data_IF_077769856394
#
_entry.id   IF_077769856394
#
_cell.length_a   1.000
_cell.length_b   1.000
_cell.length_c   1.000
_cell.angle_alpha   90.00
_cell.angle_beta   90.00
_cell.angle_gamma   90.00
#
_symmetry.space_group_name_H-M   'P 1'
#
loop_
_entity.id
_entity.type
_entity.pdbx_description
1 polymer ?
#
# COMPACT_ATOMS: atom_id res chain seq x y z
N UNK A 1 -9.11 -16.79 -24.36
CA UNK A 1 -7.89 -16.82 -24.26
C UNK A 1 -8.16 -15.48 -23.36
N UNK A 2 -7.50 -15.12 -21.95
CA UNK A 2 -7.60 -13.64 -21.63
C UNK A 2 -5.66 -13.66 -22.21
N UNK A 3 -5.60 -12.56 -22.45
CA UNK A 3 -3.89 -11.81 -22.72
C UNK A 3 -3.52 -11.06 -20.92
N UNK A 4 -2.51 -11.35 -20.98
CA UNK A 4 -1.68 -10.42 -19.47
C UNK A 4 -1.12 -9.39 -20.31
N UNK A 5 -1.38 -7.72 -20.41
CA UNK A 5 -0.51 -6.88 -21.09
C UNK A 5 0.51 -6.83 -19.89
N UNK A 6 1.87 -7.61 -19.99
CA UNK A 6 3.22 -7.65 -19.11
C UNK A 6 3.36 -6.01 -20.07
N UNK A 7 3.51 -5.20 -19.29
CA UNK A 7 4.55 -4.05 -19.51
C UNK A 7 5.86 -4.40 -20.00
N UNK A 8 6.51 -4.00 -21.32
CA UNK A 8 7.79 -4.08 -21.50
C UNK A 8 7.92 -3.12 -22.73
N UNK A 9 8.93 -2.42 -23.09
CA UNK A 9 8.84 -1.25 -23.48
C UNK A 9 8.11 -1.47 -25.24
N UNK A 10 6.87 -1.22 -25.42
CA UNK A 10 7.27 -1.71 -27.11
C UNK A 10 7.26 -0.53 -27.98
N UNK A 11 8.63 -0.57 -28.19
CA UNK A 11 8.63 -0.08 -29.92
C UNK A 11 7.58 -0.79 -30.83
N UNK A 12 6.74 0.30 -31.40
CA UNK A 12 5.77 -0.02 -32.40
C UNK A 12 6.76 0.00 -33.64
N UNK A 13 6.59 -0.96 -34.13
CA UNK A 13 7.35 -0.70 -35.60
C UNK A 13 6.40 -0.40 -36.24
N UNK A 14 6.25 0.95 -37.34
CA UNK A 14 5.33 1.54 -38.67
C UNK A 14 4.60 0.67 -39.45
N UNK A 15 4.96 -0.34 -39.45
CA UNK A 15 5.00 -1.07 -40.94
C UNK A 15 3.96 -2.35 -40.92
N UNK A 16 2.81 -2.46 -40.19
CA UNK A 16 1.85 -2.74 -41.38
C UNK A 16 0.13 -2.90 -40.59
N UNK A 17 -0.69 -2.28 -41.20
CA UNK A 17 -2.47 -2.57 -40.93
C UNK A 17 -3.31 -1.58 -40.33
N UNK A 18 -3.76 -0.69 -40.71
CA UNK A 18 -5.39 0.01 -40.49
C UNK A 18 -6.38 -0.49 -39.52
N UNK A 19 -6.26 0.11 -38.76
CA UNK A 19 -7.21 0.45 -37.84
C UNK A 19 -6.98 1.92 -37.17
N UNK A 20 -8.27 2.43 -37.51
CA UNK A 20 -8.60 3.71 -36.96
C UNK A 20 -7.09 4.35 -35.86
N UNK A 21 -6.56 4.92 -36.21
CA UNK A 21 -5.46 5.57 -35.68
C UNK A 21 -6.14 6.76 -34.19
N UNK A 22 -6.85 6.10 -33.56
CA UNK A 22 -7.04 6.85 -32.28
C UNK A 22 -5.90 7.92 -31.82
N UNK A 23 -5.15 8.72 -32.85
CA UNK A 23 -3.83 9.59 -32.30
C UNK A 23 -4.03 10.09 -30.65
N UNK A 24 -3.78 9.10 -29.46
CA UNK A 24 -3.67 9.21 -28.51
C UNK A 24 -2.48 10.54 -27.80
N UNK A 25 -2.87 11.41 -28.00
CA UNK A 25 -1.96 12.65 -27.48
C UNK A 25 -0.83 12.29 -26.38
N UNK A 26 0.09 12.20 -27.01
CA UNK A 26 1.28 11.56 -26.24
C UNK A 26 1.74 12.36 -24.83
N UNK A 27 1.60 11.49 -23.87
CA UNK A 27 1.74 11.75 -22.62
C UNK A 27 3.38 12.66 -22.20
N UNK A 28 3.61 13.65 -22.00
CA UNK A 28 4.44 14.83 -21.60
C UNK A 28 4.39 14.23 -19.93
N UNK A 29 6.39 14.94 -19.91
CA UNK A 29 6.44 14.43 -18.44
C UNK A 29 5.86 16.35 -17.71
N UNK A 30 5.64 17.20 -18.88
CA UNK A 30 5.61 18.61 -18.20
C UNK A 30 4.65 18.87 -17.75
N UNK A 31 3.34 17.61 -18.15
CA UNK A 31 1.71 17.83 -17.36
C UNK A 31 1.42 17.34 -16.08
N UNK A 32 2.73 16.79 -15.36
CA UNK A 32 2.97 15.89 -14.70
C UNK A 32 3.46 16.95 -13.29
N UNK A 33 3.69 16.47 -12.13
CA UNK A 33 4.12 16.83 -11.09
C UNK A 33 5.16 16.29 -10.56
N UNK A 34 5.00 14.84 -10.38
CA UNK A 34 6.36 13.85 -9.45
C UNK A 34 6.61 12.35 -10.76
N UNK A 35 5.42 12.26 -11.55
CA UNK A 35 5.77 11.09 -12.58
C UNK A 35 7.23 11.78 -13.80
N UNK A 36 7.55 10.88 -13.48
CA UNK A 36 9.13 10.99 -14.36
C UNK A 36 8.92 10.67 -16.20
N UNK A 37 9.65 10.95 -16.97
CA UNK A 37 9.68 10.23 -18.12
C UNK A 37 9.50 8.79 -17.94
N UNK A 38 10.76 8.73 -16.98
CA UNK A 38 10.72 6.96 -17.47
C UNK A 38 9.55 6.01 -16.44
N UNK A 39 8.54 6.61 -15.42
CA UNK A 39 7.22 6.08 -14.91
C UNK A 39 6.85 5.97 -15.98
N UNK A 40 7.07 7.25 -17.20
CA UNK A 40 5.10 7.85 -18.18
C UNK A 40 5.49 6.13 -19.17
N UNK A 41 7.34 5.81 -19.07
CA UNK A 41 7.61 4.83 -20.61
C UNK A 41 6.97 3.61 -19.57
N UNK A 42 7.35 3.73 -18.54
CA UNK A 42 7.14 2.03 -17.90
C UNK A 42 6.07 2.69 -16.64
N UNK A 43 4.98 2.29 -15.98
CA UNK A 43 4.50 2.64 -14.86
C UNK A 43 4.59 1.42 -14.04
N UNK A 44 4.95 0.34 -14.08
CA UNK A 44 5.69 -0.61 -13.33
C UNK A 44 6.81 -0.14 -12.64
N UNK A 45 7.91 0.58 -13.36
CA UNK A 45 8.96 1.39 -12.72
C UNK A 45 8.47 1.40 -11.17
N UNK A 46 7.57 2.66 -11.26
CA UNK A 46 6.88 3.29 -9.78
C UNK A 46 6.19 2.03 -9.03
N UNK A 47 5.63 0.95 -9.58
CA UNK A 47 4.71 0.33 -8.85
C UNK A 47 5.41 -0.67 -7.70
N UNK A 48 6.60 -1.34 -8.98
CA UNK A 48 7.59 -2.34 -8.26
C UNK A 48 8.35 -1.13 -6.60
N UNK A 49 9.26 -0.49 -7.04
CA UNK A 49 9.49 0.77 -5.68
C UNK A 49 8.77 0.81 -4.94
N UNK A 50 7.27 1.24 -5.08
CA UNK A 50 6.02 1.74 -4.18
C UNK A 50 5.72 0.66 -3.42
N UNK A 51 5.56 -0.47 -4.06
CA UNK A 51 4.85 -1.76 -2.88
C UNK A 51 5.76 -2.86 -2.98
N UNK A 52 7.05 -3.09 -3.83
CA UNK A 52 7.82 -4.24 -3.47
C UNK A 52 9.26 -3.47 -2.44
N UNK A 53 9.16 -2.16 -1.92
CA UNK A 53 9.94 -1.52 -1.21
C UNK A 53 9.47 -0.13 -0.03
N UNK A 54 8.83 0.23 -0.72
CA UNK A 54 8.07 1.67 0.53
C UNK A 54 6.77 0.63 1.65
N UNK A 55 6.06 0.24 0.72
CA UNK A 55 4.87 0.13 1.65
C UNK A 55 3.80 -1.38 0.98
N UNK A 56 3.29 -1.64 2.27
CA UNK A 56 2.92 -2.64 2.00
C UNK A 56 1.14 -2.34 1.63
N UNK A 57 0.50 -2.88 1.11
CA UNK A 57 -0.94 -2.20 0.73
C UNK A 57 -1.76 -2.17 1.84
N UNK A 58 -1.65 -2.75 3.08
CA UNK A 58 -3.13 -2.89 4.29
C UNK A 58 -1.87 -1.43 4.77
N UNK A 59 -1.24 -1.12 5.16
CA UNK A 59 -0.57 0.19 5.76
C UNK A 59 -0.58 1.56 4.87
N UNK A 60 -0.20 1.04 3.43
CA UNK A 60 -0.45 2.35 2.69
C UNK A 60 -2.57 2.78 2.53
N UNK A 61 -3.20 1.83 2.80
CA UNK A 61 -4.48 1.32 2.83
C UNK A 61 -4.69 2.73 4.02
N UNK A 62 -4.64 2.28 4.70
CA UNK A 62 -4.40 2.73 6.66
C UNK A 62 -3.77 4.36 6.18
N UNK A 63 -2.94 4.47 5.61
CA UNK A 63 -2.12 6.34 5.32
C UNK A 63 -3.31 6.87 4.41
N UNK A 64 -3.67 6.39 3.75
CA UNK A 64 -4.98 6.88 2.22
C UNK A 64 -5.88 7.41 3.34
N UNK A 65 -6.21 6.46 4.14
CA UNK A 65 -7.91 6.81 4.95
C UNK A 65 -7.50 7.95 5.82
N UNK A 66 -6.40 7.76 6.81
CA UNK A 66 -5.77 9.39 7.57
C UNK A 66 -5.55 10.07 7.05
N UNK A 67 -5.00 10.21 5.73
CA UNK A 67 -5.00 11.32 4.78
C UNK A 67 -5.63 12.18 4.70
N UNK A 68 -6.98 11.36 4.19
CA UNK A 68 -8.03 11.80 3.43
C UNK A 68 -9.12 12.35 4.78
N UNK A 69 -9.22 11.82 5.74
CA UNK A 69 -9.90 12.14 6.94
C UNK A 69 -9.10 13.61 7.75
N UNK A 70 -8.31 13.46 7.64
CA UNK A 70 -7.15 14.51 8.51
C UNK A 70 -7.69 15.76 7.41
N UNK A 71 -7.47 15.76 5.97
CA UNK A 71 -7.60 16.56 4.79
C UNK A 71 -9.14 17.18 4.53
N UNK A 72 -9.89 16.29 5.34
CA UNK A 72 -11.72 16.24 5.68
C UNK A 72 -11.95 17.14 6.81
N UNK A 73 -11.41 16.95 7.75
CA UNK A 73 -11.65 17.20 9.06
C UNK A 73 -10.54 18.07 10.18
N UNK A 74 -10.28 19.47 9.52
CA UNK A 74 -8.82 19.94 10.09
C UNK A 74 -8.40 19.35 11.61
N UNK A 75 -9.68 19.51 12.57
CA UNK A 75 -9.32 18.99 13.68
C UNK A 75 -8.73 17.72 13.89
N UNK A 76 -8.92 17.02 12.92
CA UNK A 76 -8.15 15.44 13.61
C UNK A 76 -7.31 15.60 12.74
N UNK A 77 -6.48 16.92 12.18
CA UNK A 77 -5.19 16.74 11.86
C UNK A 77 -4.31 17.10 12.50
N UNK A 78 -3.12 16.71 12.68
CA UNK A 78 -2.45 17.72 13.36
C UNK A 78 -1.03 18.12 12.60
N UNK A 79 -1.41 19.98 12.08
CA UNK A 79 -1.25 20.88 11.18
C UNK A 79 0.55 20.73 11.72
N UNK A 80 1.38 20.49 12.38
CA UNK A 80 2.56 20.54 12.25
C UNK A 80 3.52 19.53 12.19
N UNK A 81 2.74 18.15 11.87
CA UNK A 81 3.03 16.66 11.16
C UNK A 81 3.27 16.90 10.11
N UNK A 82 4.91 16.99 9.62
CA UNK A 82 5.41 16.95 8.59
C UNK A 82 5.17 15.95 7.39
N UNK A 83 4.34 14.89 7.89
CA UNK A 83 3.88 13.76 6.98
C UNK A 83 3.00 13.93 6.19
N UNK A 84 2.46 14.58 6.99
CA UNK A 84 0.87 15.10 5.94
C UNK A 84 1.53 15.69 4.69
N UNK A 85 2.15 15.89 4.33
CA UNK A 85 2.64 16.95 3.07
C UNK A 85 3.40 15.70 1.97
N UNK A 86 3.89 14.40 3.06
CA UNK A 86 4.58 13.49 2.22
C UNK A 86 3.60 12.89 1.75
N UNK A 87 2.72 12.19 2.47
CA UNK A 87 1.65 11.11 2.22
C UNK A 87 0.33 11.61 1.23
N UNK A 88 0.42 13.02 0.79
CA UNK A 88 -0.20 14.02 0.25
C UNK A 88 0.33 13.95 -1.23
N UNK A 89 1.08 14.31 -1.24
CA UNK A 89 2.45 13.97 -2.43
C UNK A 89 2.67 12.42 -2.79
N UNK A 90 2.66 11.53 -2.07
CA UNK A 90 2.23 10.04 -2.53
C UNK A 90 1.04 9.95 -3.25
N UNK A 91 0.23 10.25 -2.68
CA UNK A 91 -1.28 10.16 -3.36
C UNK A 91 -1.29 10.73 -4.58
N UNK A 92 -0.62 12.07 -4.89
CA UNK A 92 -0.78 12.73 -6.18
C UNK A 92 0.12 11.78 -6.96
N UNK A 93 1.05 11.48 -6.52
CA UNK A 93 1.75 10.67 -7.38
C UNK A 93 1.13 9.19 -7.97
N UNK A 94 0.35 8.57 -6.83
CA UNK A 94 -0.15 7.59 -7.35
C UNK A 94 -1.05 7.56 -8.32
N UNK A 95 -1.84 9.08 -8.02
CA UNK A 95 -3.21 9.33 -9.37
C UNK A 95 -2.29 9.78 -10.54
N UNK A 96 -1.12 10.20 -10.94
CA UNK A 96 -0.54 10.52 -11.62
C UNK A 96 -0.29 9.00 -12.61
N UNK A 97 0.17 7.84 -12.00
CA UNK A 97 0.88 6.69 -12.35
C UNK A 97 -0.65 5.95 -13.12
N UNK A 98 -1.78 6.01 -12.00
CA UNK A 98 -2.83 5.37 -12.86
C UNK A 98 -3.54 6.30 -13.99
N UNK A 99 -3.22 7.53 -14.13
CA UNK A 99 -3.32 8.48 -14.90
C UNK A 99 -2.88 7.55 -16.56
N UNK A 100 -1.62 7.60 -16.34
CA UNK A 100 -0.68 7.04 -17.26
C UNK A 100 -1.02 5.85 -17.41
N UNK A 101 -1.36 4.83 -16.72
CA UNK A 101 -1.56 3.13 -17.01
C UNK A 101 -3.06 3.74 -18.03
N UNK A 102 -4.10 4.45 -16.97
CA UNK A 102 -5.34 4.68 -18.38
C UNK A 102 -5.03 5.06 -19.73
N UNK A 103 -4.33 6.11 -19.69
CA UNK A 103 -4.38 6.70 -21.39
C UNK A 103 -3.22 5.24 -21.99
N UNK A 104 -2.46 5.06 -20.92
CA UNK A 104 -1.78 3.75 -22.46
C UNK A 104 -2.22 2.36 -22.79
N UNK A 105 -3.38 2.18 -21.61
CA UNK A 105 -4.21 1.12 -21.85
C UNK A 105 -5.55 1.14 -22.40
N UNK A 106 -5.51 2.61 -23.08
CA UNK A 106 -6.41 3.21 -23.92
C UNK A 106 -7.90 3.05 -23.07
N UNK A 107 -7.99 3.33 -21.73
CA UNK A 107 -9.32 2.41 -21.14
C UNK A 107 -10.52 3.65 -21.53
N UNK A 108 -11.47 3.47 -21.45
CA UNK A 108 -12.81 4.56 -21.99
C UNK A 108 -13.28 5.06 -20.27
N UNK A 109 -14.08 6.31 -20.52
CA UNK A 109 -14.68 6.70 -18.67
C UNK A 109 -16.05 5.81 -18.93
N UNK A 110 -16.64 5.88 -18.08
CA UNK A 110 -18.23 5.35 -17.82
C UNK A 110 -18.86 6.18 -17.50
N UNK A 111 -20.22 6.07 -17.61
CA UNK A 111 -21.44 7.22 -17.02
C UNK A 111 -21.85 7.05 -15.60
N UNK A 112 -21.40 5.98 -15.17
CA UNK A 112 -21.94 5.47 -14.01
C UNK A 112 -20.70 5.20 -12.95
N UNK A 113 -20.20 6.25 -12.35
CA UNK A 113 -18.29 6.17 -11.63
C UNK A 113 -18.60 5.58 -10.55
N UNK A 114 -19.44 6.19 -9.67
CA UNK A 114 -20.03 5.49 -8.15
C UNK A 114 -20.90 4.32 -8.71
N UNK A 115 -20.67 3.71 -9.11
CA UNK A 115 -21.61 1.90 -9.04
C UNK A 115 -20.27 1.01 -9.05
N UNK A 116 -20.04 0.67 -7.60
CA UNK A 116 -19.12 0.19 -7.75
C UNK A 116 -19.69 -1.67 -7.03
N UNK A 117 -20.95 -2.11 -7.24
CA UNK A 117 -21.42 -3.09 -6.76
C UNK A 117 -22.16 -3.64 -7.88
N UNK A 118 -22.07 -5.12 -8.27
CA UNK A 118 -22.87 -5.46 -9.97
C UNK A 118 -23.76 -6.48 -8.55
N UNK A 119 -23.90 -7.02 -8.08
CA UNK A 119 -24.53 -7.93 -6.80
C UNK A 119 -24.46 -7.44 -5.59
N UNK A 120 -25.34 -8.24 -4.94
CA UNK A 120 -25.95 -7.64 -3.15
C UNK A 120 -24.93 -8.58 -2.47
N UNK A 121 -24.00 -9.55 -3.21
CA UNK A 121 -22.81 -10.18 -2.56
C UNK A 121 -21.42 -9.65 -2.88
N UNK A 122 -21.48 -9.15 -3.49
CA UNK A 122 -20.39 -7.13 -4.08
C UNK A 122 -20.57 -6.46 -2.62
N UNK A 123 -21.83 -6.26 -2.20
CA UNK A 123 -21.91 -4.98 -1.03
C UNK A 123 -21.41 -6.05 0.15
N UNK A 124 -21.98 -6.87 0.27
CA UNK A 124 -21.94 -7.62 1.91
C UNK A 124 -20.34 -8.35 1.97
N UNK A 125 -19.57 -8.58 0.55
CA UNK A 125 -18.34 -8.51 0.73
C UNK A 125 -17.80 -7.78 1.47
N UNK A 126 -18.00 -6.37 0.86
CA UNK A 126 -17.08 -4.84 0.89
C UNK A 126 -17.53 -4.76 2.68
N UNK A 127 -18.95 -4.78 2.82
CA UNK A 127 -19.10 -4.31 3.95
C UNK A 127 -18.86 -5.16 5.20
N UNK A 128 -18.72 -6.51 5.26
CA UNK A 128 -18.21 -6.92 6.08
C UNK A 128 -16.90 -7.65 5.84
N UNK A 129 -16.23 -7.33 5.09
CA UNK A 129 -14.85 -8.26 5.22
C UNK A 129 -13.60 -7.22 4.53
N UNK A 130 -14.19 -6.19 4.05
CA UNK A 130 -13.42 -5.10 3.23
C UNK A 130 -13.13 -5.12 1.93
N UNK A 131 -13.69 -6.34 1.58
CA UNK A 131 -12.86 -6.81 0.15
C UNK A 131 -13.74 -5.69 -1.39
N UNK A 132 -13.05 -5.13 -2.02
CA UNK A 132 -13.44 -4.32 -3.22
C UNK A 132 -13.70 -5.08 -4.37
N UNK A 133 -13.88 -6.08 -4.06
CA UNK A 133 -13.90 -6.95 -5.29
C UNK A 133 -15.03 -7.21 -5.80
N UNK A 134 -15.30 -7.36 -7.33
CA UNK A 134 -16.28 -7.66 -8.35
C UNK A 134 -16.25 -9.12 -8.95
N UNK A 135 -17.46 -9.82 -8.50
CA UNK A 135 -17.81 -11.55 -8.41
C UNK A 135 -16.13 -11.58 -7.90
N UNK A 136 -16.31 -11.00 -6.72
CA UNK A 136 -14.67 -11.98 -6.16
C UNK A 136 -13.25 -11.89 -6.24
N UNK A 137 -13.11 -10.94 -7.60
CA UNK A 137 -11.99 -10.00 -7.88
C UNK A 137 -12.50 -8.75 -8.08
N UNK A 138 -10.63 -8.27 -7.98
CA UNK A 138 -10.73 -6.67 -8.18
C UNK A 138 -10.16 -6.53 -9.80
N UNK A 139 -11.45 -5.89 -10.67
CA UNK A 139 -10.89 -5.76 -11.96
C UNK A 139 -10.22 -4.12 -12.18
N UNK A 140 -8.96 -3.98 -12.00
CA UNK A 140 -8.10 -2.79 -11.62
C UNK A 140 -8.49 -1.95 -13.31
N UNK A 141 -8.64 -2.22 -14.31
CA UNK A 141 -8.97 -1.71 -15.01
C UNK A 141 -10.42 -0.86 -15.31
N UNK A 142 -11.52 -1.70 -14.84
CA UNK A 142 -12.84 -0.83 -14.06
C UNK A 142 -13.00 0.35 -13.43
N UNK A 143 -11.65 -0.27 -12.03
CA UNK A 143 -11.59 0.61 -11.22
C UNK A 143 -10.81 2.02 -12.07
N UNK A 144 -9.74 1.92 -12.66
CA UNK A 144 -9.26 2.70 -13.48
C UNK A 144 -10.41 3.31 -14.19
N UNK A 145 -11.22 2.87 -14.55
CA UNK A 145 -12.11 3.91 -15.81
C UNK A 145 -13.22 4.72 -15.02
N UNK A 146 -13.52 4.09 -13.72
CA UNK A 146 -14.36 4.80 -12.72
C UNK A 146 -13.67 5.63 -12.11
N UNK A 147 -12.53 5.91 -11.63
CA UNK A 147 -11.73 6.81 -10.87
C UNK A 147 -11.36 7.66 -11.94
N UNK A 148 -10.93 8.06 -13.18
CA UNK A 148 -11.23 8.95 -14.11
C UNK A 148 -12.46 9.45 -15.01
N UNK A 149 -13.62 9.17 -14.36
CA UNK A 149 -15.06 9.51 -14.86
C UNK A 149 -15.50 9.79 -13.87
N UNK A 150 -15.06 9.61 -12.30
CA UNK A 150 -15.57 10.56 -11.56
C UNK A 150 -15.44 12.39 -11.59
N UNK A 151 -14.09 12.10 -11.55
CA UNK A 151 -13.61 13.45 -11.95
C UNK A 151 -11.98 13.39 -12.95
N UNK A 152 -11.89 14.52 -13.41
CA UNK A 152 -10.43 14.85 -14.88
C UNK A 152 -9.69 14.66 -13.91
N UNK A 153 -8.12 14.63 -14.50
CA UNK A 153 -7.11 14.75 -14.03
C UNK A 153 -6.67 15.94 -13.41
N UNK A 154 -7.28 17.28 -13.89
CA UNK A 154 -7.21 18.33 -13.02
C UNK A 154 -7.72 19.33 -12.26
N UNK A 155 -9.33 18.36 -12.11
CA UNK A 155 -10.08 18.51 -10.70
C UNK A 155 -9.62 17.54 -9.48
N UNK A 156 -8.56 16.34 -10.08
CA UNK A 156 -8.13 15.56 -8.80
C UNK A 156 -6.87 16.31 -8.39
N UNK A 157 -5.89 17.11 -9.05
CA UNK A 157 -5.18 18.20 -8.33
C UNK A 157 -5.25 18.87 -7.56
N UNK A 158 -6.54 19.66 -7.80
CA UNK A 158 -7.47 20.26 -7.03
C UNK A 158 -7.70 19.83 -5.89
N UNK A 159 -8.48 18.44 -6.30
CA UNK A 159 -8.78 17.98 -4.42
C UNK A 159 -7.69 17.59 -3.55
N UNK A 160 -6.83 17.16 -4.74
CA UNK A 160 -5.54 16.91 -3.20
C UNK A 160 -4.78 18.13 -2.93
N UNK A 161 -4.64 19.22 -3.26
CA UNK A 161 -4.38 20.72 -3.43
C UNK A 161 -5.37 20.60 -2.24
N UNK A 162 -6.54 20.94 -2.31
CA UNK A 162 -7.21 21.31 -1.46
C UNK A 162 -7.31 20.27 0.12
N UNK A 163 -7.30 19.09 -0.13
CA UNK A 163 -6.73 18.21 1.29
C UNK A 163 -5.58 18.62 1.64
N UNK A 164 -4.32 19.11 0.89
CA UNK A 164 -3.18 19.64 1.30
C UNK A 164 -3.29 20.91 2.00
N UNK A 165 -3.93 22.07 1.35
CA UNK A 165 -3.98 22.93 2.30
C UNK A 165 -4.80 22.98 3.90
N UNK A 166 -6.03 21.91 3.79
CA UNK A 166 -6.84 21.83 5.32
C UNK A 166 -5.61 21.35 6.00
N UNK A 167 -4.86 20.84 5.80
CA UNK A 167 -3.67 19.84 6.96
C UNK A 167 -3.11 21.22 7.60
N UNK A 168 -2.87 22.47 6.86
CA UNK A 168 -1.99 23.82 7.25
C UNK A 168 -3.19 24.71 8.50
N UNK A 169 -4.54 24.28 8.06
CA UNK A 169 -5.24 24.88 8.86
C UNK A 169 -5.59 24.26 10.26
N UNK A 170 -5.58 25.69 11.16
CA UNK A 170 -6.12 24.90 12.70
C UNK A 170 -7.49 25.03 13.09
N UNK A 171 -7.94 26.05 12.26
CA UNK A 171 -9.58 25.65 12.63
C UNK A 171 -10.16 25.67 10.92
N UNK A 172 -11.41 24.97 11.17
CA UNK A 172 -12.31 25.02 9.54
C UNK A 172 -12.81 26.17 8.99
N UNK A 173 -12.68 26.90 8.15
CA UNK A 173 -13.77 27.93 8.26
C UNK A 173 -14.63 27.92 7.41
N UNK A 174 -14.67 26.68 6.91
CA UNK A 174 -16.08 25.43 6.49
C UNK A 174 -16.44 24.34 6.21
N UNK A 175 -16.97 23.40 7.19
CA UNK A 175 -16.66 22.58 6.97
C UNK A 175 -17.54 21.60 5.88
N UNK A 176 -18.16 22.17 4.90
CA UNK A 176 -18.86 21.95 3.89
C UNK A 176 -17.80 21.84 2.58
N UNK A 177 -16.36 21.90 2.80
CA UNK A 177 -15.84 22.38 1.49
C UNK A 177 -15.69 21.19 0.56
N UNK A 178 -15.93 19.69 1.43
CA UNK A 178 -16.20 18.84 0.77
C UNK A 178 -17.39 17.79 0.65
N UNK A 179 -18.24 18.36 1.83
CA UNK A 179 -19.56 18.06 1.84
C UNK A 179 -19.66 16.51 1.46
N UNK A 180 -20.89 15.90 0.89
CA UNK A 180 -20.90 14.52 0.85
C UNK A 180 -20.04 13.92 -0.05
N UNK A 181 -19.08 14.77 -0.51
CA UNK A 181 -18.25 13.65 -1.94
C UNK A 181 -17.44 13.60 -1.39
N UNK A 182 -16.70 13.68 0.11
CA UNK A 182 -15.64 13.60 0.87
C UNK A 182 -15.79 11.70 1.01
N UNK A 183 -17.11 11.32 1.25
CA UNK A 183 -17.06 9.53 0.85
C UNK A 183 -16.58 9.28 -0.23
N UNK A 184 -17.37 9.73 -1.26
CA UNK A 184 -17.14 9.13 -2.90
C UNK A 184 -15.46 9.38 -2.98
N UNK A 185 -15.16 10.37 -2.81
CA UNK A 185 -13.17 10.65 -2.86
C UNK A 185 -12.39 9.59 -2.06
N UNK A 186 -12.86 9.36 -0.38
CA UNK A 186 -12.30 8.22 0.13
C UNK A 186 -12.32 6.98 -0.05
N UNK A 187 -13.16 6.97 -0.86
CA UNK A 187 -13.79 5.20 -1.70
C UNK A 187 -13.12 4.74 -2.63
N UNK A 188 -12.86 6.27 -3.45
CA UNK A 188 -12.48 6.19 -4.73
C UNK A 188 -10.88 6.28 -4.76
N UNK A 189 -10.35 6.93 -3.91
CA UNK A 189 -8.86 6.66 -3.60
C UNK A 189 -8.29 5.65 -2.70
N UNK A 190 -9.22 4.25 -1.99
CA UNK A 190 -8.92 3.45 -1.20
C UNK A 190 -8.88 1.83 -2.47
N UNK A 191 -10.27 2.04 -3.70
CA UNK A 191 -9.90 1.60 -4.73
C UNK A 191 -8.73 1.96 -5.81
N UNK A 192 -8.37 2.94 -5.66
CA UNK A 192 -7.21 3.13 -6.79
C UNK A 192 -5.92 2.32 -6.00
N UNK A 193 -5.88 2.60 -4.46
CA UNK A 193 -4.62 1.80 -3.91
C UNK A 193 -4.66 0.45 -4.48
N UNK A 194 -5.98 -0.01 -4.28
CA UNK A 194 -5.59 -1.81 -4.44
C UNK A 194 -5.74 -1.96 -5.53
N UNK A 195 -6.04 -1.22 -6.94
CA UNK A 195 -6.08 -1.31 -8.54
C UNK A 195 -4.50 -1.40 -8.36
N UNK A 196 -4.17 -0.52 -8.16
CA UNK A 196 -2.45 0.02 -8.56
C UNK A 196 -1.55 -1.49 -7.52
N UNK A 197 -2.18 -1.68 -6.54
CA UNK A 197 -1.69 -2.84 -5.70
C UNK A 197 -1.94 -4.59 -6.62
N UNK A 198 -3.18 -4.53 -7.33
CA UNK A 198 -3.27 -5.43 -8.20
C UNK A 198 -2.37 -5.86 -9.53
N UNK A 199 -2.37 -4.67 -9.89
CA UNK A 199 -1.62 -4.14 -11.50
C UNK A 199 -0.25 -4.69 -11.19
N UNK A 200 0.35 -4.41 -10.28
CA UNK A 200 1.61 -4.75 -9.21
C UNK A 200 1.96 -6.08 -9.13
N UNK A 201 0.93 -6.79 -8.32
CA UNK A 201 1.22 -8.28 -7.94
C UNK A 201 1.07 -9.14 -9.07
N UNK A 202 0.31 -8.76 -10.26
CA UNK A 202 -0.43 -9.39 -11.74
C UNK A 202 1.10 -8.95 -12.75
N UNK A 203 1.97 -7.98 -12.07
CA UNK A 203 2.98 -7.48 -13.22
C UNK A 203 2.35 -7.06 -14.50
N UNK A 204 1.30 -6.48 -14.51
CA UNK A 204 0.84 -5.80 -15.37
C UNK A 204 -0.65 -5.45 -15.14
N UNK A 205 -1.47 -4.97 -16.31
CA UNK A 205 -2.74 -4.73 -16.61
C UNK A 205 -3.53 -5.76 -17.23
N UNK A 206 -4.41 -6.63 -16.49
CA UNK A 206 -4.90 -7.84 -17.50
C UNK A 206 -6.14 -6.93 -18.24
N UNK A 207 -6.11 -7.50 -19.84
CA UNK A 207 -6.98 -6.94 -20.40
C UNK A 207 -7.57 -8.13 -21.47
N UNK A 208 -8.72 -7.87 -21.74
CA UNK A 208 -9.38 -8.70 -22.94
C UNK A 208 -9.06 -8.66 -24.14
N UNK A 209 -8.37 -9.36 -24.76
CA UNK A 209 -7.96 -8.68 -25.84
C UNK A 209 -8.67 -9.44 -27.28
N UNK A 210 -9.57 -8.76 -28.07
CA UNK A 210 -10.00 -9.72 -29.24
C UNK A 210 -9.47 -10.95 -30.29
N UNK A 211 -9.72 -11.76 -29.82
CA UNK A 211 -9.79 -13.14 -30.59
C UNK A 211 -8.62 -13.38 -31.86
N UNK A 212 -8.94 -12.17 -32.40
CA UNK A 212 -7.77 -12.14 -33.08
C UNK A 212 -6.16 -11.11 -33.41
N UNK A 213 -5.96 -11.05 -31.94
CA UNK A 213 -4.93 -10.13 -31.40
C UNK A 213 -4.09 -11.22 -30.67
N UNK A 214 -3.16 -12.08 -31.15
CA UNK A 214 -2.10 -13.04 -30.34
C UNK A 214 -0.71 -12.25 -29.55
N UNK A 215 -1.40 -12.26 -28.87
CA UNK A 215 -0.45 -11.43 -27.54
C UNK A 215 0.69 -13.03 -27.72
N UNK A 216 1.88 -12.16 -28.03
CA UNK A 216 3.05 -13.48 -27.75
C UNK A 216 3.77 -13.24 -26.42
N UNK A 217 3.24 -14.69 -25.56
CA UNK A 217 3.75 -14.55 -24.24
C UNK A 217 5.68 -14.53 -24.46
N UNK A 218 6.32 -13.30 -23.61
CA UNK A 218 7.05 -13.07 -23.75
C UNK A 218 8.00 -14.24 -22.66
N UNK A 219 8.96 -15.24 -22.93
CA UNK A 219 9.65 -15.67 -22.08
C UNK A 219 10.13 -14.92 -21.03
N UNK A 220 10.07 -15.59 -19.34
CA UNK A 220 11.06 -14.66 -18.16
C UNK A 220 11.52 -13.53 -18.34
N UNK A 221 11.33 -12.84 -17.71
CA UNK A 221 12.47 -11.43 -17.80
C UNK A 221 13.53 -11.98 -16.75
N UNK A 222 14.35 -12.62 -16.97
CA UNK A 222 15.42 -13.50 -16.01
C UNK A 222 16.50 -12.07 -15.59
N UNK A 223 16.28 -11.06 -16.09
CA UNK A 223 17.21 -9.73 -16.21
C UNK A 223 16.24 -8.75 -14.80
N UNK A 224 17.52 -9.22 -13.85
CA UNK A 224 17.20 -8.42 -12.97
C UNK A 224 16.97 -6.62 -13.28
N UNK A 225 16.27 -6.34 -12.96
CA UNK A 225 15.73 -4.67 -13.45
C UNK A 225 16.66 -3.95 -12.19
N UNK A 226 17.44 -3.29 -12.72
CA UNK A 226 18.30 -2.22 -12.33
C UNK A 226 17.15 -1.74 -11.81
N UNK A 227 17.58 -1.25 -9.94
CA UNK A 227 16.83 -0.64 -9.24
C UNK A 227 17.18 0.72 -9.94
N UNK A 228 15.85 1.52 -9.38
CA UNK A 228 16.43 3.18 -9.36
C UNK A 228 17.24 3.25 -7.76
N UNK A 229 17.90 4.68 -8.22
CA UNK A 229 18.80 5.06 -6.98
C UNK A 229 18.42 5.09 -5.82
N UNK A 230 17.00 5.68 -5.51
CA UNK A 230 16.05 5.21 -3.80
C UNK A 230 16.21 3.83 -3.51
N UNK A 231 16.00 3.22 -4.78
CA UNK A 231 15.75 1.57 -4.35
C UNK A 231 16.86 1.10 -4.18
N UNK A 232 18.70 1.41 -4.88
CA UNK A 232 19.56 1.42 -4.40
C UNK A 232 19.82 1.64 -2.81
N UNK A 233 19.77 2.97 -2.89
CA UNK A 233 19.44 3.29 -1.43
C UNK A 233 19.44 2.74 -0.25
N UNK A 234 17.90 2.48 -0.98
CA UNK A 234 16.88 1.45 0.31
C UNK A 234 17.64 -0.02 0.55
N UNK A 235 18.17 -0.58 -0.28
CA UNK A 235 18.66 -1.82 -0.33
C UNK A 235 19.97 -1.89 0.63
N UNK A 236 20.68 -0.96 0.48
CA UNK A 236 21.92 -0.30 0.95
C UNK A 236 21.99 -0.22 2.83
N UNK A 237 20.70 0.71 2.81
CA UNK A 237 20.31 0.55 4.21
C UNK A 237 19.88 -0.35 4.95
N UNK A 238 19.40 -1.24 4.46
CA UNK A 238 18.01 -2.32 4.74
C UNK A 238 19.68 -3.46 5.05
N UNK A 239 20.41 -3.85 3.59
CA UNK A 239 21.46 -4.80 3.95
C UNK A 239 22.51 -4.27 5.43
N UNK A 240 22.41 -2.90 5.27
CA UNK A 240 23.21 -2.65 6.40
C UNK A 240 22.78 -2.85 7.66
N UNK A 241 21.37 -2.81 8.28
CA UNK A 241 20.74 -2.39 8.98
C UNK A 241 20.26 -4.20 9.44
N UNK A 242 20.08 -5.26 8.71
CA UNK A 242 20.30 -6.55 8.89
C UNK A 242 21.69 -6.67 9.33
N UNK A 243 22.86 -6.30 8.59
CA UNK A 243 24.53 -6.54 8.85
C UNK A 243 24.08 -6.53 10.51
N UNK A 244 24.10 -5.12 10.62
CA UNK A 244 24.75 -4.55 12.41
C UNK A 244 23.59 -5.51 12.94
N UNK A 245 22.23 -5.44 12.99
CA UNK A 245 21.68 -6.78 13.86
C UNK A 245 21.88 -8.25 13.52
N UNK A 246 22.41 -8.73 13.03
CA UNK A 246 23.10 -10.03 12.75
C UNK A 246 24.21 -9.59 13.84
N UNK A 247 24.98 -8.63 13.51
CA UNK A 247 26.40 -8.99 14.54
C UNK A 247 25.88 -8.71 15.89
N UNK A 248 24.55 -7.58 16.30
CA UNK A 248 24.20 -7.45 17.64
C UNK A 248 23.91 -8.71 18.40
N UNK A 249 23.69 -9.68 17.47
CA UNK A 249 22.75 -11.19 17.84
C UNK A 249 23.90 -11.86 17.79
N UNK A 250 24.97 -11.96 17.51
CA UNK A 250 25.97 -12.82 17.03
C UNK A 250 26.47 -13.41 18.87
N UNK A 251 27.23 -12.31 19.81
CA UNK A 251 27.43 -12.59 20.96
C UNK A 251 26.30 -13.04 21.93
N UNK A 252 24.81 -12.96 21.76
CA UNK A 252 23.88 -13.89 21.99
C UNK A 252 23.56 -15.11 21.88
N UNK A 253 23.99 -15.42 20.99
CA UNK A 253 24.48 -16.88 20.28
C UNK A 253 25.26 -17.89 20.88
N UNK A 254 26.88 -16.95 20.26
CA UNK A 254 27.72 -17.63 21.46
C UNK A 254 27.02 -18.02 22.84
N UNK A 255 26.88 -16.91 23.63
CA UNK A 255 26.53 -17.49 25.33
C UNK A 255 25.48 -18.04 25.37
N UNK A 256 24.65 -18.50 24.29
CA UNK A 256 23.23 -19.50 24.58
C UNK A 256 23.94 -21.03 23.82
N UNK A 257 24.75 -20.86 23.47
CA UNK A 257 25.46 -22.14 23.00
C UNK A 257 26.66 -22.70 24.16
N UNK A 258 27.17 -21.21 24.91
CA UNK A 258 28.24 -21.40 26.29
C UNK A 258 27.06 -22.43 27.24
N UNK A 259 26.13 -21.18 27.32
CA UNK A 259 25.00 -22.04 28.40
C UNK A 259 24.96 -23.71 28.36
N UNK A 260 24.76 -23.99 26.88
CA UNK A 260 23.76 -25.68 26.45
C UNK A 260 25.02 -26.13 27.07
N UNK A 261 26.29 -25.95 26.66
CA UNK A 261 27.77 -26.78 26.90
C UNK A 261 27.40 -27.17 28.73
N UNK A 262 27.27 -26.07 29.22
CA UNK A 262 27.24 -26.08 30.91
C UNK A 262 26.24 -27.06 30.99
N UNK A 263 25.10 -26.77 30.52
CA UNK A 263 23.70 -27.42 31.08
C UNK A 263 24.37 -29.19 30.62
N UNK A 264 24.57 -29.66 29.66
CA UNK A 264 25.15 -30.90 29.16
C UNK A 264 26.74 -31.48 28.99
N UNK A 265 27.35 -30.70 30.49
CA UNK A 265 28.66 -31.72 30.63
C UNK A 265 28.44 -32.36 31.66
N UNK A 266 28.59 -33.52 31.67
CA UNK A 266 28.86 -34.75 32.69
C UNK A 266 30.15 -34.50 33.25
N UNK A 267 29.72 -34.49 34.60
CA UNK A 267 30.49 -34.87 35.86
C UNK A 267 29.71 -35.99 36.94
N UNK A 268 30.17 -36.93 36.55
CA UNK A 268 29.76 -38.35 37.21
C UNK A 268 30.94 -38.35 38.49
N UNK A 269 30.50 -37.90 39.50
CA UNK A 269 31.19 -38.20 41.15
C UNK A 269 30.24 -38.47 42.14
N UNK A 270 30.36 -39.78 42.61
CA UNK A 270 29.26 -40.45 43.58
C UNK A 270 29.37 -39.43 45.29
N UNK A 271 28.12 -39.31 46.05
CA UNK A 271 28.01 -39.81 47.10
C UNK A 271 28.54 -39.50 48.33
N UNK A 272 28.24 -38.32 49.25
CA UNK A 272 28.09 -39.10 50.94
C UNK A 272 27.28 -38.23 51.54
N UNK A 273 26.22 -39.11 52.35
CA UNK A 273 25.41 -38.59 52.85
C UNK A 273 25.79 -37.71 54.09
N UNK A 274 24.65 -37.05 54.88
CA UNK A 274 24.71 -36.32 55.92
C UNK A 274 23.23 -35.84 56.52
N UNK A 275 22.22 -36.17 56.84
CA UNK A 275 21.21 -35.88 57.71
C UNK A 275 21.45 -34.60 58.83
N UNK A 276 20.26 -34.02 58.53
CA UNK A 276 19.99 -33.20 59.66
C UNK A 276 18.55 -32.35 59.62
N UNK A 277 17.81 -32.90 60.56
CA UNK A 277 16.08 -32.59 60.51
C UNK A 277 16.15 -31.02 61.01
N UNK A 278 14.78 -30.67 61.33
CA UNK A 278 14.11 -29.44 62.01
C UNK A 278 14.31 -28.16 61.21
N UNK A 279 13.03 -28.27 61.03
CA UNK A 279 11.65 -27.97 61.62
C UNK A 279 10.91 -26.34 62.23
N UNK A 280 9.76 -26.51 61.84
CA UNK A 280 8.69 -25.52 61.90
C UNK A 280 8.91 -24.26 61.45
N UNK A 281 7.44 -23.10 60.77
CA UNK A 281 6.07 -23.59 61.08
C UNK A 281 5.71 -22.01 61.38
N UNK A 282 4.44 -21.62 60.86
CA UNK A 282 3.52 -20.77 61.03
C UNK A 282 3.92 -19.47 60.35
N UNK A 283 2.84 -18.81 59.98
CA UNK A 283 1.42 -18.28 59.92
C UNK A 283 0.26 -17.36 59.52
N UNK A 284 -0.41 -17.25 59.00
CA UNK A 284 -1.61 -16.33 58.52
C UNK A 284 -1.37 -15.50 59.38
N UNK A 285 -2.19 -14.44 58.30
CA UNK A 285 -3.49 -13.53 58.86
C UNK A 285 -3.53 -12.49 57.46
N UNK A 286 -4.76 -12.92 56.77
CA UNK A 286 -6.00 -12.45 56.50
C UNK A 286 -6.04 -10.68 57.16
N UNK A 287 -6.45 -9.55 56.26
CA UNK A 287 -7.29 -8.47 56.56
C UNK A 287 -7.56 -7.68 55.26
N UNK A 288 -8.60 -7.76 54.52
CA UNK A 288 -9.48 -6.92 54.19
C UNK A 288 -10.38 -6.35 55.50
N UNK A 289 -10.74 -4.93 55.53
CA UNK A 289 -12.43 -4.56 55.31
C UNK A 289 -13.05 -3.97 54.34
N UNK A 290 -13.60 -4.75 53.87
CA UNK A 290 -14.85 -3.94 53.16
C UNK A 290 -15.49 -2.39 53.77
N UNK A 291 -16.32 -1.55 52.91
CA UNK A 291 -17.61 -1.28 53.00
C UNK A 291 -17.45 0.49 53.92
N UNK A 292 -17.84 1.53 53.00
CA UNK A 292 -19.55 2.04 52.86
C UNK A 292 -18.97 3.23 52.15
N UNK A 293 -19.95 3.91 50.75
CA UNK A 293 -21.26 3.79 50.65
C UNK A 293 -21.67 5.06 51.58
N UNK A 294 -21.59 6.19 50.50
CA UNK A 294 -23.30 6.93 49.98
C UNK A 294 -22.69 8.36 49.63
N UNK A 295 -23.70 8.55 48.70
CA UNK A 295 -24.60 9.56 48.20
C UNK A 295 -24.46 10.98 48.78
N UNK A 296 -24.23 11.91 47.62
CA UNK A 296 -24.89 13.14 47.82
C UNK A 296 -24.78 13.59 46.45
#
# INVERSE_FOLDING_TARGET
>A
MSGIIIFKPFFFNPNETIMAKIKQKKLKAENFRYVTKRVIKNPMIYLNNFFGYEYQIDDWMRTVSLTVHAGAYPEMACPDAVENGYHCKQLVEQVEVAYVIFRQCGLKKQKEPLNFFKSSDDYYAYVYRGEYSFDGQINPADTLSKFFSFQSMKKWYNTLDDLMLSFTQRQVPNYEQFGDKITAIHELLLRLAQALYVIYREGGLPLQMPSYVIAKPTNRFEGKMPLSRLGELMHSIIDKRQAEAAVELEPIFEKAELWDKHRNGVDGAAVVDGDRDQGNSHGDQEANPTTDAAKG
#
